data_IF_184616692047
#
_entry.id   IF_184616692047
#
_cell.length_a   1.000
_cell.length_b   1.000
_cell.length_c   1.000
_cell.angle_alpha   90.00
_cell.angle_beta   90.00
_cell.angle_gamma   90.00
#
_symmetry.space_group_name_H-M   'P 1'
#
loop_
_entity.id
_entity.type
_entity.pdbx_description
1 polymer ?
#
# COMPACT_ATOMS: atom_id res chain seq x y z
N UNK A 1 27.28 -39.17 22.79
CA UNK A 1 27.07 -38.30 21.67
C UNK A 1 25.65 -37.53 22.34
N UNK A 2 25.57 -36.56 22.71
CA UNK A 2 24.60 -35.93 23.97
C UNK A 2 23.94 -35.10 22.77
N UNK A 3 22.53 -35.84 21.76
CA UNK A 3 21.42 -35.21 20.86
C UNK A 3 21.06 -33.81 21.32
N UNK A 4 21.21 -32.66 21.36
CA UNK A 4 20.50 -31.39 21.69
C UNK A 4 18.89 -32.13 22.07
N UNK A 5 18.12 -31.81 23.47
CA UNK A 5 16.80 -32.16 22.69
C UNK A 5 15.73 -30.69 22.35
N UNK A 6 16.69 -29.28 22.10
CA UNK A 6 15.89 -28.52 21.39
C UNK A 6 15.52 -28.29 20.17
N UNK A 7 16.39 -29.56 19.16
CA UNK A 7 16.09 -29.55 17.96
C UNK A 7 14.80 -30.00 17.73
N UNK A 8 13.82 -29.47 18.08
CA UNK A 8 13.09 -29.51 16.69
C UNK A 8 12.81 -29.05 15.59
N UNK A 9 12.78 -29.93 14.76
CA UNK A 9 12.80 -29.25 13.04
C UNK A 9 11.27 -28.37 12.65
N UNK A 10 11.69 -27.15 13.39
CA UNK A 10 10.36 -26.16 12.39
C UNK A 10 10.48 -26.71 10.89
N UNK A 11 9.23 -27.56 10.85
CA UNK A 11 9.00 -27.47 9.43
C UNK A 11 9.08 -26.49 8.76
N UNK A 12 10.07 -26.00 7.78
CA UNK A 12 9.95 -24.93 6.82
C UNK A 12 8.77 -24.90 5.86
N UNK A 13 7.20 -23.97 7.03
CA UNK A 13 6.29 -23.82 6.29
C UNK A 13 6.91 -23.65 4.74
N UNK A 14 6.50 -24.20 3.67
CA UNK A 14 6.88 -23.61 2.36
C UNK A 14 6.21 -22.59 2.08
N UNK A 15 6.75 -21.46 1.91
CA UNK A 15 6.51 -20.36 1.97
C UNK A 15 5.62 -20.21 0.43
N UNK A 16 4.21 -20.62 0.44
CA UNK A 16 3.63 -20.20 -0.62
C UNK A 16 3.06 -18.35 -0.48
N UNK A 17 4.38 -17.87 -2.14
CA UNK A 17 4.11 -16.40 -2.01
C UNK A 17 2.51 -16.17 -2.31
N UNK A 18 1.75 -17.04 -2.69
CA UNK A 18 0.27 -16.72 -2.79
C UNK A 18 -0.39 -16.52 -2.24
N UNK A 19 -0.27 -16.92 -1.03
CA UNK A 19 -0.36 -16.20 0.35
C UNK A 19 -1.29 -15.25 0.73
N UNK A 20 -0.21 -13.92 0.08
CA UNK A 20 -0.51 -12.40 0.49
C UNK A 20 -1.23 -12.24 -1.03
N UNK A 21 -1.20 -12.49 -2.00
CA UNK A 21 -2.35 -11.79 -2.98
C UNK A 21 -3.62 -11.64 -2.37
N UNK A 22 -3.94 -13.40 -2.41
CA UNK A 22 -5.16 -13.95 -1.52
C UNK A 22 -5.32 -13.60 -0.39
N UNK A 23 -5.12 -13.37 0.51
CA UNK A 23 -4.70 -12.47 2.09
C UNK A 23 -5.39 -11.00 1.73
N UNK A 24 -5.04 -10.34 0.49
CA UNK A 24 -5.57 -9.10 0.18
C UNK A 24 -6.56 -8.96 0.14
N UNK A 25 -6.59 -9.77 -1.37
CA UNK A 25 -8.54 -9.63 -1.78
C UNK A 25 -9.25 -10.67 -0.97
N UNK A 26 -9.03 -11.38 0.23
CA UNK A 26 -10.28 -11.28 1.46
C UNK A 26 -10.32 -9.98 1.53
N UNK A 27 -9.36 -9.41 2.63
CA UNK A 27 -9.50 -8.14 3.41
C UNK A 27 -10.38 -6.89 2.15
N UNK A 28 -9.66 -6.86 1.10
CA UNK A 28 -10.79 -6.05 0.18
C UNK A 28 -12.47 -6.19 0.07
N UNK A 29 -12.16 -8.16 -0.67
CA UNK A 29 -13.93 -8.06 -0.35
C UNK A 29 -14.38 -7.72 1.07
N UNK A 30 -14.61 -8.37 2.25
CA UNK A 30 -14.81 -8.07 3.17
C UNK A 30 -15.00 -6.35 3.40
N UNK A 31 -13.95 -5.57 3.09
CA UNK A 31 -14.15 -4.30 2.96
C UNK A 31 -15.20 -3.69 2.40
N UNK A 32 -15.37 -4.25 0.94
CA UNK A 32 -16.49 -3.86 0.57
C UNK A 32 -17.71 -4.14 1.09
N UNK A 33 -17.92 -5.39 0.95
CA UNK A 33 -19.28 -6.34 1.86
C UNK A 33 -19.52 -5.24 2.73
N UNK A 34 -18.63 -4.69 3.50
CA UNK A 34 -19.16 -4.46 5.19
C UNK A 34 -19.46 -3.02 4.76
N UNK A 35 -19.00 -1.70 3.62
CA UNK A 35 -18.95 -0.85 3.05
C UNK A 35 -17.79 -0.14 4.44
N UNK A 36 -16.46 -0.72 4.52
CA UNK A 36 -15.19 -0.34 5.52
C UNK A 36 -14.42 -0.65 4.43
N UNK A 37 -13.65 -0.20 3.27
CA UNK A 37 -12.81 0.36 2.45
C UNK A 37 -12.55 1.87 2.18
N UNK A 38 -11.44 2.09 2.34
CA UNK A 38 -9.97 3.04 2.95
C UNK A 38 -10.87 4.38 1.13
N UNK A 39 -10.93 3.76 0.05
CA UNK A 39 -11.60 3.98 -1.38
C UNK A 39 -12.93 4.38 -1.12
N UNK A 40 -13.96 3.76 -0.36
CA UNK A 40 -15.45 4.25 -0.61
C UNK A 40 -16.05 5.49 -0.11
N UNK A 41 -17.09 6.36 -1.00
CA UNK A 41 -16.96 7.74 -0.06
C UNK A 41 -18.28 7.53 1.12
N UNK A 42 -17.88 8.43 1.84
CA UNK A 42 -19.50 8.69 2.97
C UNK A 42 -20.55 9.01 2.25
N UNK A 43 -21.74 9.46 3.37
CA UNK A 43 -22.83 9.59 2.83
C UNK A 43 -22.78 11.05 1.92
N UNK A 44 -22.02 11.93 1.67
CA UNK A 44 -21.45 12.78 1.42
C UNK A 44 -21.58 12.75 -0.31
N UNK A 45 -20.11 11.45 -0.50
CA UNK A 45 -19.75 11.07 -1.61
C UNK A 45 -18.39 11.97 -1.56
N UNK A 46 -17.99 12.33 -0.31
CA UNK A 46 -16.33 12.37 0.12
C UNK A 46 -15.57 10.81 -0.02
N UNK A 47 -14.17 11.00 0.06
CA UNK A 47 -13.66 9.89 0.23
C UNK A 47 -12.28 10.48 0.82
N UNK A 48 -11.90 10.00 2.17
CA UNK A 48 -10.46 10.42 2.81
C UNK A 48 -9.55 9.89 2.14
N UNK A 49 -8.65 10.79 1.16
CA UNK A 49 -7.84 9.74 0.65
C UNK A 49 -6.68 10.17 1.51
N UNK A 50 -6.24 9.40 2.35
CA UNK A 50 -5.08 9.38 3.53
C UNK A 50 -3.85 9.07 3.12
N UNK A 51 -2.45 9.66 2.54
CA UNK A 51 -1.24 9.15 2.01
C UNK A 51 -0.65 8.06 3.58
N UNK A 52 0.25 6.85 3.17
CA UNK A 52 0.95 6.52 3.78
C UNK A 52 1.95 6.21 3.19
N UNK A 53 3.03 6.88 4.42
CA UNK A 53 4.48 6.80 3.90
C UNK A 53 5.04 6.03 4.55
N UNK A 54 6.20 5.76 3.38
CA UNK A 54 7.90 4.84 4.19
C UNK A 54 8.73 5.75 4.98
N UNK A 55 8.69 5.23 5.54
CA UNK A 55 9.85 6.11 6.88
C UNK A 55 11.27 6.10 6.14
N UNK A 56 11.33 5.74 5.39
CA UNK A 56 12.69 5.24 4.52
C UNK A 56 12.68 5.87 3.68
N UNK A 57 12.24 5.98 2.56
CA UNK A 57 12.18 6.64 1.45
C UNK A 57 11.88 7.97 1.30
N UNK A 58 10.86 8.32 2.30
CA UNK A 58 10.12 9.16 2.49
C UNK A 58 8.58 9.36 1.47
N UNK A 59 8.28 8.63 0.89
CA UNK A 59 7.50 8.35 -0.04
C UNK A 59 6.06 7.77 -0.11
N UNK A 60 5.22 8.20 -0.86
CA UNK A 60 3.83 7.44 -0.30
C UNK A 60 3.89 5.80 -1.24
N UNK A 61 3.44 5.09 -0.36
CA UNK A 61 3.31 3.62 -0.77
C UNK A 61 2.88 3.53 -2.56
N UNK A 62 3.80 2.34 -3.28
CA UNK A 62 2.11 2.46 -4.23
C UNK A 62 1.11 1.94 -3.81
N UNK A 63 0.51 1.39 -4.36
CA UNK A 63 -1.04 0.86 -4.46
C UNK A 63 -1.26 -0.25 -4.36
N UNK A 64 -0.02 -0.72 -4.68
CA UNK A 64 0.15 -2.63 -3.71
C UNK A 64 0.30 -2.88 -2.11
N UNK A 65 1.28 -1.65 -2.09
CA UNK A 65 1.25 -2.02 -0.02
C UNK A 65 0.53 -0.78 0.62
N UNK A 66 -0.20 0.10 -0.27
CA UNK A 66 -0.84 1.21 0.17
C UNK A 66 -2.23 0.97 0.53
N UNK A 67 -2.86 0.33 -0.49
CA UNK A 67 -4.24 0.25 -0.04
C UNK A 67 -4.21 -1.07 1.04
N UNK A 68 -3.90 -2.17 1.05
CA UNK A 68 -3.67 -3.01 2.32
C UNK A 68 -2.79 -2.42 3.65
N UNK A 69 -1.66 -1.71 3.68
CA UNK A 69 -1.50 -0.75 4.63
C UNK A 69 -2.54 0.07 5.38
N UNK A 70 -4.21 0.25 4.33
CA UNK A 70 -4.75 1.72 5.02
C UNK A 70 -5.92 0.57 5.53
N UNK A 71 -6.09 -0.67 5.15
CA UNK A 71 -7.19 -1.53 5.62
C UNK A 71 -6.61 -2.01 7.12
N UNK A 72 -5.37 -2.45 6.67
CA UNK A 72 -4.76 -2.82 8.60
C UNK A 72 -4.96 -1.55 9.72
N UNK A 73 -4.82 -0.30 9.17
CA UNK A 73 -4.60 1.08 9.86
C UNK A 73 -6.41 1.13 10.25
N UNK A 74 -7.24 0.96 9.55
CA UNK A 74 -8.27 0.95 9.45
C UNK A 74 -8.91 -0.30 10.96
N UNK A 75 -8.45 -1.46 10.93
CA UNK A 75 -8.73 -2.69 11.71
C UNK A 75 -8.18 -2.73 12.99
N UNK A 76 -6.80 -1.91 13.04
CA UNK A 76 -6.14 -2.17 14.45
C UNK A 76 -6.31 -0.56 14.64
N UNK A 77 -7.34 0.88 14.51
CA UNK A 77 -7.49 1.60 14.74
C UNK A 77 -6.53 2.82 15.12
N UNK A 78 -5.20 2.35 14.28
CA UNK A 78 -3.87 3.22 13.92
C UNK A 78 -4.16 4.72 13.71
N UNK A 79 -3.37 5.61 14.17
CA UNK A 79 -3.71 7.06 13.85
C UNK A 79 -2.21 7.61 12.56
N UNK A 80 -1.07 6.59 12.60
CA UNK A 80 -0.36 6.65 12.27
C UNK A 80 -0.38 6.91 10.83
N UNK A 81 0.30 7.59 9.96
CA UNK A 81 0.29 7.46 8.62
C UNK A 81 1.68 6.85 8.16
N UNK A 82 2.76 6.78 8.54
CA UNK A 82 4.00 6.35 8.83
C UNK A 82 4.55 4.73 9.12
N UNK A 83 4.90 4.15 8.28
CA UNK A 83 5.39 2.85 7.88
C UNK A 83 6.54 2.45 7.91
N UNK A 84 7.37 1.15 7.92
CA UNK A 84 8.98 1.13 8.12
C UNK A 84 8.68 -0.10 7.80
N UNK A 85 9.78 -1.13 7.34
CA UNK A 85 10.10 -2.06 6.89
C UNK A 85 10.81 -2.62 8.84
N UNK A 86 11.49 -3.87 9.17
CA UNK A 86 11.57 -4.17 10.62
C UNK A 86 13.10 -3.97 10.95
N UNK A 87 13.76 -3.94 9.76
CA UNK A 87 15.63 -3.34 9.78
C UNK A 87 15.60 -2.22 10.03
N UNK A 88 14.49 -1.18 9.07
CA UNK A 88 14.63 0.07 9.08
C UNK A 88 14.10 0.63 9.95
N UNK A 89 13.23 0.19 11.10
CA UNK A 89 12.97 1.12 12.19
C UNK A 89 13.66 0.98 13.32
N UNK A 90 14.91 0.17 13.13
CA UNK A 90 16.16 0.12 14.18
C UNK A 90 17.21 1.58 13.82
N UNK A 91 16.84 2.16 12.49
CA UNK A 91 17.46 3.55 11.99
C UNK A 91 17.01 4.36 12.73
N UNK A 92 15.61 4.03 13.14
CA UNK A 92 15.10 5.67 13.58
C UNK A 92 15.18 5.56 14.90
N UNK A 93 16.20 4.46 15.53
CA UNK A 93 16.02 5.06 17.54
C UNK A 93 15.31 3.94 18.05
N UNK A 94 14.24 3.04 17.34
CA UNK A 94 13.41 2.41 18.27
C UNK A 94 13.49 1.33 17.55
N UNK A 95 12.71 -0.05 18.40
CA UNK A 95 12.21 -1.34 17.96
C UNK A 95 10.52 -1.80 17.53
N UNK A 96 10.52 -2.86 17.06
CA UNK A 96 9.02 -3.28 16.66
C UNK A 96 9.10 -3.82 18.22
N UNK A 97 7.71 -4.48 18.77
CA UNK A 97 7.75 -4.25 19.93
C UNK A 97 7.58 -5.99 20.00
N UNK A 98 7.41 -6.78 20.73
CA UNK A 98 7.50 -8.13 21.03
C UNK A 98 5.58 -8.68 20.20
N UNK A 99 5.57 -9.59 19.67
CA UNK A 99 4.65 -10.20 19.50
C UNK A 99 3.82 -9.29 17.89
N UNK A 100 3.91 -8.28 18.05
CA UNK A 100 3.45 -7.59 16.71
C UNK A 100 3.90 -7.80 15.19
N UNK A 101 2.75 -8.00 14.80
CA UNK A 101 2.77 -8.23 13.70
C UNK A 101 2.36 -7.47 12.37
N UNK A 102 3.06 -7.40 11.59
CA UNK A 102 3.03 -6.42 10.40
C UNK A 102 2.67 -6.67 9.16
N UNK A 103 2.23 -5.45 8.28
CA UNK A 103 1.48 -6.24 7.08
C UNK A 103 2.16 -6.20 5.85
N UNK A 104 1.92 -7.41 5.50
CA UNK A 104 2.92 -8.28 5.00
C UNK A 104 2.33 -7.55 3.19
N UNK A 105 3.95 -7.78 2.45
CA UNK A 105 3.83 -7.68 0.97
C UNK A 105 4.67 -8.48 0.15
N UNK A 106 4.15 -8.51 -1.36
CA UNK A 106 5.59 -9.11 -1.72
C UNK A 106 6.31 -7.88 -2.91
N UNK A 107 7.09 -8.23 -3.32
CA UNK A 107 8.38 -7.64 -4.17
C UNK A 107 9.27 -8.93 -4.64
N UNK A 108 9.59 -8.27 -6.19
CA UNK A 108 10.64 -8.89 -7.07
C UNK A 108 11.77 -8.02 -6.75
N UNK A 109 12.88 -9.11 -7.04
CA UNK A 109 14.29 -8.58 -6.79
C UNK A 109 14.60 -8.47 -8.52
N UNK A 110 15.86 -8.24 -8.66
CA UNK A 110 16.65 -7.70 -9.74
C UNK A 110 16.59 -8.93 -10.51
N UNK A 111 16.10 -10.31 -9.74
CA UNK A 111 16.43 -11.30 -10.74
C UNK A 111 15.29 -11.85 -11.00
N UNK A 112 14.21 -11.12 -10.61
CA UNK A 112 12.57 -11.62 -10.57
C UNK A 112 12.44 -12.47 -9.17
N UNK A 113 13.53 -12.99 -9.03
CA UNK A 113 12.41 -13.58 -7.71
C UNK A 113 11.51 -13.06 -6.77
N UNK A 114 10.21 -13.53 -6.17
CA UNK A 114 9.40 -13.28 -5.55
C UNK A 114 9.81 -13.74 -4.00
N UNK A 115 10.18 -12.11 -2.97
CA UNK A 115 10.28 -12.00 -1.72
C UNK A 115 9.34 -11.80 -1.01
N UNK A 116 9.15 -11.97 0.31
CA UNK A 116 8.10 -11.23 1.63
C UNK A 116 8.54 -10.49 2.42
N UNK A 117 8.24 -9.59 2.65
CA UNK A 117 8.71 -8.22 3.77
C UNK A 117 7.19 -7.85 4.34
N UNK A 118 7.29 -7.14 5.29
CA UNK A 118 6.22 -6.44 6.09
C UNK A 118 6.56 -5.35 6.65
N UNK A 119 5.40 -4.29 6.56
CA UNK A 119 5.75 -2.98 7.20
C UNK A 119 4.59 -3.19 8.31
N UNK A 120 5.64 -2.08 9.14
CA UNK A 120 4.88 -1.43 10.88
C UNK A 120 4.47 -0.32 11.07
N UNK A 121 3.46 0.04 11.63
CA UNK A 121 3.32 1.31 11.62
C UNK A 121 3.72 1.39 13.44
N UNK A 122 4.25 2.92 13.44
CA UNK A 122 4.22 3.70 14.60
C UNK A 122 4.02 3.17 15.96
N UNK A 123 2.66 2.93 15.86
CA UNK A 123 2.08 2.43 17.30
C UNK A 123 3.06 0.78 17.70
N UNK A 124 3.59 0.38 16.51
CA UNK A 124 3.87 -0.85 16.60
C UNK A 124 5.14 -0.89 16.99
N UNK A 125 5.94 0.12 17.36
CA UNK A 125 6.92 0.26 18.09
C UNK A 125 7.41 0.81 19.31
N UNK A 126 8.39 0.16 20.52
CA UNK A 126 8.38 0.77 21.94
C UNK A 126 8.55 2.35 21.61
N UNK A 127 9.10 2.82 20.90
CA UNK A 127 8.82 4.17 21.03
C UNK A 127 8.14 4.68 19.74
N UNK A 128 7.33 5.07 19.88
CA UNK A 128 6.19 5.53 18.50
C UNK A 128 6.90 7.10 18.01
N UNK A 129 7.16 7.97 19.29
CA UNK A 129 6.72 9.19 19.33
C UNK A 129 8.61 9.60 18.00
N UNK A 130 9.25 8.83 18.95
CA UNK A 130 10.84 8.95 18.40
C UNK A 130 10.84 8.59 16.70
N UNK A 131 9.91 7.72 16.76
CA UNK A 131 10.05 7.00 15.17
C UNK A 131 9.29 7.92 14.37
N UNK A 132 8.03 8.59 14.51
CA UNK A 132 7.16 9.74 14.12
C UNK A 132 8.18 10.83 13.58
N UNK A 133 8.95 11.37 15.19
CA UNK A 133 9.61 12.60 14.71
C UNK A 133 10.72 12.52 13.64
N UNK A 134 11.60 11.03 13.70
CA UNK A 134 12.95 11.27 12.83
C UNK A 134 11.70 10.52 11.24
N UNK A 135 10.74 10.26 11.60
CA UNK A 135 10.82 9.63 10.00
C UNK A 135 10.18 10.84 9.41
N UNK A 136 9.48 12.22 10.15
CA UNK A 136 8.98 13.15 9.82
C UNK A 136 9.65 13.79 9.10
N UNK A 137 10.79 14.18 9.64
CA UNK A 137 12.09 14.82 8.97
C UNK A 137 12.27 14.33 7.21
N UNK A 138 12.38 13.28 6.84
CA UNK A 138 12.43 12.51 5.79
C UNK A 138 11.19 12.33 5.12
N UNK A 139 9.90 12.72 5.57
CA UNK A 139 8.61 12.60 4.91
C UNK A 139 8.92 13.58 4.01
N UNK A 140 9.25 13.59 2.47
CA UNK A 140 8.96 15.04 1.31
C UNK A 140 7.57 15.19 0.96
N UNK A 141 6.59 15.54 1.38
CA UNK A 141 5.42 16.10 0.40
C UNK A 141 5.54 16.47 -0.78
N UNK A 142 5.56 15.45 -1.78
CA UNK A 142 6.15 15.67 -2.94
C UNK A 142 4.44 15.94 -3.73
N UNK A 143 4.40 16.96 -4.12
CA UNK A 143 3.27 17.24 -4.80
C UNK A 143 2.41 18.14 -3.66
N UNK A 144 2.07 18.96 -2.87
CA UNK A 144 1.30 18.92 -2.04
C UNK A 144 0.27 19.99 -2.64
N UNK A 145 -0.58 19.47 -3.27
CA UNK A 145 -1.90 20.01 -4.06
C UNK A 145 -3.11 20.53 -3.47
N UNK A 146 -2.69 21.03 -2.35
CA UNK A 146 -3.61 21.68 -1.46
C UNK A 146 -4.43 22.52 -1.86
N UNK A 147 -6.10 22.01 -1.71
CA UNK A 147 -6.92 23.32 -2.45
C UNK A 147 -7.25 22.59 -4.23
N UNK A 148 -6.35 21.68 -4.37
CA UNK A 148 -7.03 20.68 -5.72
C UNK A 148 -8.34 19.75 -5.01
N UNK A 149 -9.27 19.92 -5.97
CA UNK A 149 -10.23 18.81 -5.74
C UNK A 149 -10.46 17.51 -7.19
N UNK A 150 -10.81 16.59 -6.77
CA UNK A 150 -11.20 15.65 -8.03
C UNK A 150 -12.26 15.13 -8.31
N UNK A 151 -13.26 14.74 -8.61
CA UNK A 151 -14.44 14.06 -9.22
C UNK A 151 -13.85 12.53 -9.93
N UNK A 152 -14.24 11.29 -9.27
CA UNK A 152 -14.27 10.33 -9.91
C UNK A 152 -14.87 10.29 -11.01
N UNK A 153 -14.70 10.18 -12.09
CA UNK A 153 -15.59 9.49 -13.19
C UNK A 153 -15.79 8.77 -13.91
N UNK A 154 -15.28 7.83 -13.09
CA UNK A 154 -15.84 6.00 -13.35
C UNK A 154 -15.54 5.24 -12.84
N UNK A 155 -16.10 4.00 -13.45
CA UNK A 155 -16.76 3.01 -12.07
C UNK A 155 -15.34 1.81 -12.26
N UNK A 156 -14.62 2.15 -13.61
CA UNK A 156 -13.91 0.69 -13.80
C UNK A 156 -12.68 0.56 -13.01
N UNK A 157 -12.45 -0.30 -12.38
CA UNK A 157 -11.80 -0.87 -11.39
C UNK A 157 -10.43 0.12 -10.94
N UNK A 158 -9.48 -0.30 -11.91
CA UNK A 158 -8.14 0.52 -12.19
C UNK A 158 -8.01 2.22 -12.55
N UNK A 159 -9.12 2.61 -12.96
CA UNK A 159 -9.50 4.36 -13.44
C UNK A 159 -10.34 4.78 -12.00
N UNK A 160 -11.04 3.91 -11.26
CA UNK A 160 -11.28 4.32 -9.96
C UNK A 160 -10.09 4.11 -8.80
N UNK A 161 -9.74 3.11 -9.05
CA UNK A 161 -8.43 3.22 -7.65
C UNK A 161 -7.40 3.96 -8.45
N UNK A 162 -6.90 4.40 -9.23
CA UNK A 162 -6.39 5.40 -10.14
C UNK A 162 -5.94 6.32 -9.72
N UNK A 163 -7.42 7.23 -9.41
CA UNK A 163 -7.92 8.42 -9.33
C UNK A 163 -7.65 8.54 -7.47
N UNK A 164 -8.23 7.46 -6.73
CA UNK A 164 -7.98 7.70 -5.38
C UNK A 164 -6.83 7.52 -4.79
N UNK A 165 -5.59 6.30 -5.86
CA UNK A 165 -4.05 6.64 -5.40
C UNK A 165 -3.32 7.90 -5.59
N UNK A 166 -3.82 8.06 -6.73
CA UNK A 166 -3.29 9.86 -6.88
C UNK A 166 -3.78 11.20 -6.03
N UNK A 167 -4.90 10.98 -5.60
CA UNK A 167 -5.72 11.54 -4.10
C UNK A 167 -4.44 11.45 -3.01
N UNK A 168 -4.37 10.38 -2.56
CA UNK A 168 -3.45 9.85 -1.62
C UNK A 168 -1.98 10.33 -1.98
N UNK A 169 -1.59 10.60 -3.49
CA UNK A 169 -0.05 10.37 -3.68
C UNK A 169 -0.15 12.46 -3.59
N UNK A 170 -0.95 12.95 -4.10
CA UNK A 170 -0.93 14.32 -4.28
C UNK A 170 -1.58 15.14 -3.28
N UNK A 171 -2.01 14.21 -2.01
CA UNK A 171 -2.54 15.05 -0.90
C UNK A 171 -3.93 16.06 -1.67
N UNK A 172 -4.95 15.97 -1.88
CA UNK A 172 -5.87 16.44 -2.13
C UNK A 172 -7.42 15.77 -2.20
N UNK A 173 -8.13 16.46 -2.34
CA UNK A 173 -9.59 16.00 -1.80
C UNK A 173 -10.24 14.85 -3.10
N UNK A 174 -10.85 13.99 -2.79
CA UNK A 174 -11.44 13.34 -4.00
C UNK A 174 -13.01 13.02 -3.23
N UNK A 175 -13.96 13.15 -4.32
CA UNK A 175 -15.80 12.57 -4.28
C UNK A 175 -15.41 11.96 -5.60
N UNK A 176 -17.02 11.08 -4.97
CA UNK A 176 -17.42 10.02 -6.55
C UNK A 176 -18.87 10.22 -5.85
N UNK A 177 -19.46 10.04 -7.04
CA UNK A 177 -21.45 9.75 -6.60
C UNK A 177 -21.32 8.38 -6.66
N UNK A 178 -21.91 8.34 -5.48
CA UNK A 178 -22.32 6.88 -4.53
C UNK A 178 -23.15 5.96 -5.59
N UNK A 179 -23.44 6.34 -6.48
CA UNK A 179 -24.39 5.05 -7.63
C UNK A 179 -23.09 4.88 -8.39
N UNK A 180 -21.69 5.33 -8.66
CA UNK A 180 -20.77 5.02 -9.75
C UNK A 180 -19.60 4.19 -8.38
N UNK A 181 -19.89 4.44 -7.10
CA UNK A 181 -19.20 4.27 -6.27
C UNK A 181 -19.54 2.14 -6.09
N UNK A 182 -20.91 2.30 -6.17
CA UNK A 182 -21.69 0.81 -6.15
C UNK A 182 -21.15 0.26 -7.66
N UNK A 183 -21.19 0.68 -8.47
CA UNK A 183 -21.31 0.35 -9.56
C UNK A 183 -19.59 -0.24 -9.69
N UNK A 184 -18.53 0.39 -8.96
CA UNK A 184 -16.91 -0.24 -9.28
C UNK A 184 -17.36 -1.00 -8.34
N UNK A 185 -17.84 -1.40 -7.10
CA UNK A 185 -18.10 -2.90 -5.98
C UNK A 185 -18.64 -3.96 -7.13
N UNK A 186 -19.41 -3.34 -7.64
CA UNK A 186 -20.16 -4.66 -8.71
C UNK A 186 -19.14 -5.24 -9.94
N UNK A 187 -18.45 -4.02 -10.15
CA UNK A 187 -17.35 -4.46 -11.05
C UNK A 187 -16.35 -5.52 -10.65
N UNK A 188 -15.44 -5.09 -9.58
CA UNK A 188 -14.76 -5.67 -8.81
C UNK A 188 -14.89 -6.84 -8.29
N UNK A 189 -15.55 -7.15 -7.47
CA UNK A 189 -16.27 -8.51 -6.83
C UNK A 189 -16.13 -9.89 -7.47
N UNK A 190 -16.72 -9.88 -8.82
CA UNK A 190 -16.11 -10.95 -9.77
C UNK A 190 -14.54 -11.50 -9.49
N UNK A 191 -13.89 -10.41 -9.81
CA UNK A 191 -12.56 -10.57 -9.54
C UNK A 191 -12.22 -10.97 -8.15
N UNK A 192 -12.82 -10.55 -7.52
CA UNK A 192 -12.05 -11.03 -5.80
C UNK A 192 -12.62 -12.19 -5.79
N UNK A 193 -13.74 -12.20 -5.75
CA UNK A 193 -14.09 -14.09 -5.59
C UNK A 193 -13.68 -15.16 -6.69
N UNK A 194 -13.22 -14.80 -7.67
CA UNK A 194 -12.12 -15.62 -8.86
C UNK A 194 -10.85 -15.58 -8.11
N UNK A 195 -10.13 -14.37 -7.67
CA UNK A 195 -8.70 -14.85 -7.01
C UNK A 195 -8.96 -15.95 -5.53
N UNK A 196 -9.44 -15.55 -4.67
CA UNK A 196 -9.82 -16.64 -4.06
C UNK A 196 -10.13 -17.90 -3.91
N UNK A 197 -11.04 -18.14 -5.61
CA UNK A 197 -11.21 -19.44 -5.67
C UNK A 197 -9.82 -20.33 -6.68
N UNK A 198 -9.45 -19.28 -7.13
CA UNK A 198 -7.60 -19.34 -7.89
C UNK A 198 -6.70 -19.72 -6.39
N UNK A 199 -7.16 -19.14 -5.24
CA UNK A 199 -6.14 -19.89 -4.38
C UNK A 199 -6.19 -20.74 -3.90
N UNK A 200 -7.82 -21.18 -3.11
CA UNK A 200 -8.07 -22.54 -3.20
C UNK A 200 -8.00 -23.94 -3.89
N UNK A 201 -7.76 -23.13 -5.18
CA UNK A 201 -7.16 -24.51 -5.70
C UNK A 201 -5.76 -24.53 -6.58
N UNK A 202 -4.92 -23.91 -5.38
CA UNK A 202 -3.32 -23.63 -5.59
C UNK A 202 -3.37 -23.08 -7.17
N UNK A 203 -3.92 -22.29 -7.70
CA UNK A 203 -3.46 -22.07 -9.11
C UNK A 203 -1.99 -21.45 -9.14
N UNK A 204 -1.24 -21.26 -10.18
CA UNK A 204 0.08 -20.63 -9.60
C UNK A 204 -0.14 -19.41 -11.02
N UNK A 205 -2.06 -18.97 -11.85
CA UNK A 205 -1.83 -17.62 -12.10
C UNK A 205 -1.38 -16.43 -11.19
N UNK A 206 -1.26 -15.45 -11.76
CA UNK A 206 -1.39 -14.53 -11.14
C UNK A 206 -2.69 -13.53 -10.26
N UNK A 207 -3.04 -13.40 -9.74
CA UNK A 207 -4.08 -12.85 -8.77
C UNK A 207 -4.80 -11.74 -9.65
N UNK A 208 -5.67 -11.25 -10.12
CA UNK A 208 -6.36 -10.47 -10.99
C UNK A 208 -6.09 -8.82 -10.33
N UNK A 209 -6.63 -9.19 -8.62
CA UNK A 209 -6.27 -7.92 -8.11
C UNK A 209 -4.92 -7.12 -8.31
N UNK A 210 -3.57 -7.85 -8.06
CA UNK A 210 -2.36 -7.61 -8.30
C UNK A 210 -2.16 -6.34 -9.48
N UNK A 211 -3.09 -7.05 -10.69
CA UNK A 211 -2.70 -6.32 -11.81
C UNK A 211 -3.33 -5.25 -11.60
N UNK A 212 -4.95 -5.60 -11.27
CA UNK A 212 -5.59 -4.01 -10.98
C UNK A 212 -4.72 -3.20 -10.22
N UNK A 213 -4.42 -3.19 -9.47
CA UNK A 213 -3.52 -2.14 -8.33
C UNK A 213 -2.26 -2.07 -9.49
N UNK A 214 -1.55 -2.43 -9.60
CA UNK A 214 -0.41 -2.41 -10.38
C UNK A 214 -0.71 -1.11 -11.65
N UNK A 215 -2.04 -1.43 -12.49
CA UNK A 215 -2.20 -0.57 -13.78
C UNK A 215 -2.98 0.45 -13.04
N UNK A 216 -3.63 0.40 -11.69
CA UNK A 216 -4.25 1.67 -11.06
C UNK A 216 -3.11 2.57 -10.23
N UNK A 217 -1.58 1.77 -9.73
CA UNK A 217 -0.49 2.92 -9.65
C UNK A 217 -0.19 3.40 -10.96
N UNK A 218 -0.31 3.20 -12.19
CA UNK A 218 0.42 4.00 -13.32
C UNK A 218 -0.63 5.10 -13.44
N UNK A 219 -1.62 4.64 -13.79
CA UNK A 219 -2.63 5.12 -14.03
C UNK A 219 -2.53 7.05 -12.75
N UNK A 220 -2.22 6.56 -11.52
CA UNK A 220 -2.40 7.44 -10.40
C UNK A 220 -1.34 8.46 -10.96
N UNK A 221 0.05 7.87 -11.19
CA UNK A 221 0.78 8.63 -11.97
C UNK A 221 0.64 9.10 -13.27
N UNK A 222 -0.04 9.20 -13.96
CA UNK A 222 -0.58 9.97 -15.12
C UNK A 222 -1.59 11.08 -14.71
N UNK A 223 -2.45 10.92 -13.67
CA UNK A 223 -3.12 11.65 -13.21
C UNK A 223 -2.61 12.88 -12.48
N UNK A 224 -1.48 12.19 -11.64
CA UNK A 224 -0.30 13.75 -11.38
C UNK A 224 0.50 14.19 -12.32
N UNK A 225 0.66 13.81 -13.10
CA UNK A 225 1.49 14.26 -14.00
C UNK A 225 0.41 15.35 -15.05
N UNK A 226 -0.80 15.13 -15.74
CA UNK A 226 -1.54 15.66 -16.21
C UNK A 226 -1.93 16.83 -15.45
N UNK A 227 -2.51 16.91 -13.72
CA UNK A 227 -2.49 18.11 -12.76
C UNK A 227 -0.76 18.85 -12.93
N UNK A 228 0.19 18.57 -12.73
CA UNK A 228 1.04 19.23 -12.66
C UNK A 228 1.20 19.64 -14.21
N UNK A 229 0.70 19.53 -14.96
CA UNK A 229 1.05 19.99 -16.36
C UNK A 229 0.25 21.40 -16.38
N UNK A 230 -1.09 20.86 -15.91
CA UNK A 230 -2.19 22.21 -16.09
C UNK A 230 -1.88 23.17 -14.99
N UNK A 231 -1.66 22.90 -13.98
CA UNK A 231 -1.37 23.94 -12.89
C UNK A 231 0.20 24.77 -13.06
N UNK A 232 1.03 24.22 -13.80
CA UNK A 232 2.00 25.41 -14.21
C UNK A 232 3.45 25.07 -12.95
N UNK A 233 3.53 24.06 -12.26
CA UNK A 233 4.07 23.71 -11.25
C UNK A 233 5.46 22.46 -11.90
N UNK A 234 6.24 23.36 -11.72
CA UNK A 234 7.86 22.69 -12.65
C UNK A 234 8.00 21.71 -12.45
N UNK A 235 8.22 20.72 -13.19
CA UNK A 235 8.68 19.34 -13.23
C UNK A 235 9.71 18.87 -12.83
N UNK A 236 10.46 19.87 -12.97
CA UNK A 236 12.33 19.45 -12.91
C UNK A 236 13.04 18.75 -11.90
N UNK A 237 12.34 19.02 -11.20
CA UNK A 237 12.64 18.02 -9.48
C UNK A 237 12.42 16.70 -9.50
N UNK A 238 11.59 16.35 -9.86
CA UNK A 238 11.24 14.99 -10.32
C UNK A 238 11.39 14.09 -10.85
N UNK A 239 12.17 14.27 -11.82
CA UNK A 239 12.94 13.04 -12.82
C UNK A 239 14.27 12.69 -12.31
N UNK A 240 15.28 13.99 -12.24
CA UNK A 240 16.31 13.93 -11.56
C UNK A 240 16.81 12.98 -10.23
N UNK A 241 15.80 12.81 -9.58
CA UNK A 241 15.81 11.97 -7.92
C UNK A 241 15.38 10.17 -8.08
N UNK A 242 14.44 10.07 -9.39
CA UNK A 242 14.12 8.91 -9.55
C UNK A 242 15.20 7.95 -10.04
N UNK A 243 15.82 8.46 -10.67
CA UNK A 243 17.37 7.57 -11.22
C UNK A 243 18.34 7.54 -10.12
N UNK A 244 18.46 8.19 -9.10
CA UNK A 244 19.14 7.78 -7.65
C UNK A 244 18.65 6.92 -6.73
N UNK A 245 16.83 7.32 -6.36
CA UNK A 245 16.66 6.39 -6.12
C UNK A 245 16.33 4.53 -5.99
N UNK A 246 16.06 4.62 -7.44
CA UNK A 246 15.84 2.81 -7.94
C UNK A 246 17.40 2.73 -7.55
N UNK A 247 18.72 2.93 -7.24
CA UNK A 247 19.97 2.56 -6.91
C UNK A 247 19.94 2.36 -5.03
N UNK A 248 19.45 3.39 -4.91
CA UNK A 248 19.57 3.33 -3.17
C UNK A 248 18.33 2.13 -2.56
N UNK A 249 16.76 2.41 -3.16
CA UNK A 249 16.59 1.17 -2.82
C UNK A 249 17.06 -0.32 -3.12
N UNK A 250 17.59 -0.43 -4.15
CA UNK A 250 18.24 -1.70 -4.27
C UNK A 250 19.45 -2.19 -3.46
N UNK A 251 20.34 -1.25 -2.96
CA UNK A 251 21.12 -1.32 -1.75
C UNK A 251 20.91 -1.72 -0.22
N UNK A 252 19.37 -1.12 -0.17
CA UNK A 252 19.12 -1.68 1.29
C UNK A 252 17.98 -2.66 1.49
N UNK A 253 18.57 -3.22 0.66
CA UNK A 253 17.85 -4.82 0.38
C UNK A 253 19.15 -6.05 0.86
N UNK A 254 20.18 -5.93 1.46
CA UNK A 254 21.14 -6.59 2.25
C UNK A 254 21.31 -6.64 3.46
#
# INVERSE_FOLDING_TARGET
MDKNPFETPVAKKEFNGYWIPSHNAKVFKEGLEKNKAPFLPNEKGEIKAEPVYNASSGYCLPANRLIPVQFAKMEKGFDSNIVAGRTAIGGFGTSVKEGEKGVFYNFRDEDGAIHTSSLFFAEQTENPEIFKEQAFEKIKTRNNLNGYSMVIGSSEPKEYLGSYIAACKGGFDVSVDPALADEFKSKIMPTLENDLKKHDERSKDLPSLSNILFEADKRSTEILKSISQSSGVDQDQTQKKAKSHKKEDMEMCF
#
